data_IF_413346559765
#
_entry.id   IF_413346559765
#
_cell.length_a   1.000
_cell.length_b   1.000
_cell.length_c   1.000
_cell.angle_alpha   90.00
_cell.angle_beta   90.00
_cell.angle_gamma   90.00
#
_symmetry.space_group_name_H-M   'P 1'
#
loop_
_entity.id
_entity.type
_entity.pdbx_description
1 polymer ?
#
# COMPACT_ATOMS: atom_id res chain seq x y z
N UNK A 1 0.01 26.78 13.08
CA UNK A 1 -0.29 24.94 13.77
C UNK A 1 -1.73 24.57 13.57
N UNK A 2 -2.61 25.38 14.93
CA UNK A 2 -3.73 24.76 15.08
C UNK A 2 -4.67 24.45 13.86
N UNK A 3 -4.36 25.82 12.79
CA UNK A 3 -5.49 25.42 11.63
C UNK A 3 -5.05 24.17 10.45
N UNK A 4 -3.80 23.49 10.76
CA UNK A 4 -3.48 22.81 9.90
C UNK A 4 -4.21 21.24 10.37
N UNK A 5 -3.68 21.20 11.87
CA UNK A 5 -4.11 20.49 12.80
C UNK A 5 -5.41 20.13 12.75
N UNK A 6 -6.43 21.14 12.46
CA UNK A 6 -8.13 21.00 12.68
C UNK A 6 -8.00 20.61 10.66
N UNK A 7 -7.86 21.29 9.66
CA UNK A 7 -7.52 20.68 7.86
C UNK A 7 -7.40 19.15 8.82
N UNK A 8 -6.18 19.05 8.89
CA UNK A 8 -5.69 17.48 8.77
C UNK A 8 -6.76 16.22 9.26
N UNK A 9 -7.49 16.52 10.78
CA UNK A 9 -9.07 16.39 11.54
C UNK A 9 -9.88 15.95 10.42
N UNK A 10 -10.03 17.11 10.03
CA UNK A 10 -11.56 16.97 9.26
C UNK A 10 -11.30 15.87 7.96
N UNK A 11 -10.22 16.53 7.27
CA UNK A 11 -9.75 15.30 6.11
C UNK A 11 -9.57 13.72 7.01
N UNK A 12 -9.36 13.73 7.79
CA UNK A 12 -8.99 12.38 8.07
C UNK A 12 -10.66 11.52 8.50
N UNK A 13 -11.33 12.54 9.13
CA UNK A 13 -13.19 12.16 9.26
C UNK A 13 -13.45 11.89 8.10
N UNK A 14 -13.55 12.69 6.68
CA UNK A 14 -14.13 12.63 5.84
C UNK A 14 -13.73 11.58 5.30
N UNK A 15 -12.19 11.17 5.06
CA UNK A 15 -11.46 10.00 4.76
C UNK A 15 -12.28 8.64 5.41
N UNK A 16 -12.47 8.53 6.99
CA UNK A 16 -13.22 7.55 7.66
C UNK A 16 -14.66 7.68 7.15
N UNK A 17 -15.24 8.29 6.83
CA UNK A 17 -16.72 8.40 6.51
C UNK A 17 -16.95 7.61 5.05
N UNK A 18 -15.99 8.28 4.11
CA UNK A 18 -16.54 7.82 2.91
C UNK A 18 -15.42 6.34 2.53
N UNK A 19 -14.35 6.35 3.64
CA UNK A 19 -14.07 4.42 3.31
C UNK A 19 -15.28 3.61 4.37
N UNK A 20 -15.65 4.15 4.97
CA UNK A 20 -17.22 3.22 5.43
C UNK A 20 -18.07 2.67 4.65
N UNK A 21 -18.33 4.16 3.78
CA UNK A 21 -19.95 4.07 3.04
C UNK A 21 -19.56 3.04 1.19
N UNK A 22 -18.33 2.68 1.22
CA UNK A 22 -17.85 2.39 -0.06
C UNK A 22 -17.73 0.70 -0.10
N UNK A 23 -18.70 -0.23 -0.21
CA UNK A 23 -18.78 -1.37 -0.36
C UNK A 23 -18.45 -2.38 -1.30
N UNK A 24 -18.50 -1.48 -3.11
CA UNK A 24 -18.58 -2.02 -3.95
C UNK A 24 -17.75 -2.42 -4.94
N UNK A 25 -16.02 -2.32 -4.19
CA UNK A 25 -15.32 -2.10 -4.82
C UNK A 25 -14.64 -3.73 -5.57
N UNK A 26 -14.74 -3.46 -6.40
CA UNK A 26 -13.81 -5.18 -6.79
C UNK A 26 -13.13 -5.68 -5.90
N UNK A 27 -11.71 -5.69 -5.51
CA UNK A 27 -10.38 -5.60 -5.01
C UNK A 27 -10.84 -6.13 -3.66
N UNK A 28 -12.00 -5.13 -2.70
CA UNK A 28 -12.42 -5.09 -1.69
C UNK A 28 -13.40 -5.91 -0.94
N UNK A 29 -14.34 -6.37 -2.33
CA UNK A 29 -15.26 -7.39 -2.03
C UNK A 29 -14.61 -8.91 -2.18
N UNK A 30 -13.30 -8.90 -2.93
CA UNK A 30 -12.70 -9.97 -3.50
C UNK A 30 -11.79 -10.92 -1.82
N UNK A 31 -10.78 -9.57 -1.56
CA UNK A 31 -10.91 -9.16 -0.39
C UNK A 31 -11.66 -9.45 0.91
N UNK A 32 -12.24 -8.83 0.95
CA UNK A 32 -13.38 -9.46 2.19
C UNK A 32 -13.60 -11.08 2.10
N UNK A 33 -14.13 -11.54 0.31
CA UNK A 33 -14.71 -12.63 0.72
C UNK A 33 -13.64 -13.47 0.89
N UNK A 34 -12.15 -13.35 0.46
CA UNK A 34 -11.60 -14.23 1.18
C UNK A 34 -10.95 -14.36 2.65
N UNK A 35 -11.26 -13.64 3.05
CA UNK A 35 -11.00 -12.94 4.69
C UNK A 35 -12.50 -13.67 5.38
N UNK A 36 -13.53 -14.11 4.90
CA UNK A 36 -14.66 -14.79 5.61
C UNK A 36 -14.49 -16.15 5.89
N UNK A 37 -14.85 -16.52 6.91
CA UNK A 37 -14.51 -18.18 7.29
C UNK A 37 -15.64 -19.10 6.43
N UNK A 38 -16.73 -18.46 5.52
CA UNK A 38 -16.98 -19.37 4.33
C UNK A 38 -15.94 -19.49 3.83
N UNK A 39 -14.52 -19.05 3.00
CA UNK A 39 -13.97 -18.57 1.69
C UNK A 39 -12.71 -19.51 2.65
N UNK A 40 -12.33 -19.59 3.96
CA UNK A 40 -10.73 -19.73 4.47
C UNK A 40 -10.49 -21.13 4.04
N UNK A 41 -11.03 -21.89 3.92
CA UNK A 41 -10.34 -23.51 2.67
C UNK A 41 -9.48 -22.81 1.21
N UNK A 42 -10.21 -21.17 0.85
CA UNK A 42 -9.37 -20.86 -0.49
C UNK A 42 -8.05 -20.54 -0.17
N UNK A 43 -6.83 -21.24 -1.35
CA UNK A 43 -5.74 -21.13 -1.72
C UNK A 43 -5.27 -19.68 -0.98
N UNK A 44 -5.92 -18.41 -1.09
CA UNK A 44 -5.55 -17.19 -1.29
C UNK A 44 -5.47 -16.77 0.53
N UNK A 45 -6.16 -17.24 1.33
CA UNK A 45 -5.80 -17.62 2.65
C UNK A 45 -4.16 -17.64 3.42
N UNK A 46 -3.90 -17.60 2.12
CA UNK A 46 -2.32 -17.95 2.60
C UNK A 46 -1.33 -16.49 2.60
N UNK A 47 -2.21 -15.84 2.02
CA UNK A 47 -1.64 -13.86 1.88
C UNK A 47 -1.63 -13.33 2.97
N UNK A 48 -0.71 -12.35 3.14
CA UNK A 48 -0.44 -12.37 4.91
C UNK A 48 -1.76 -10.78 5.29
N UNK A 49 -2.21 -10.52 3.86
CA UNK A 49 -2.83 -9.30 4.11
C UNK A 49 -4.28 -10.07 4.20
N UNK A 50 -4.65 -10.86 3.56
CA UNK A 50 -5.97 -11.61 4.05
C UNK A 50 -6.20 -12.44 5.34
N UNK A 51 -5.06 -12.52 5.62
CA UNK A 51 -5.19 -13.13 6.93
C UNK A 51 -5.21 -12.36 8.34
N UNK A 52 -4.68 -10.93 7.72
CA UNK A 52 -4.97 -9.74 8.84
C UNK A 52 -6.35 -8.91 8.75
N UNK A 53 -6.91 -9.53 7.88
CA UNK A 53 -8.33 -8.92 7.20
C UNK A 53 -9.47 -9.88 8.15
N UNK A 54 -9.02 -11.67 7.68
CA UNK A 54 -9.28 -12.43 8.78
C UNK A 54 -9.53 -12.28 10.52
N UNK A 55 -8.45 -11.52 10.69
CA UNK A 55 -8.09 -11.58 12.30
C UNK A 55 -9.45 -10.40 12.63
N UNK A 56 -9.28 -9.41 11.59
CA UNK A 56 -10.45 -8.36 11.98
C UNK A 56 -12.05 -8.94 12.01
N UNK A 57 -12.00 -9.59 10.76
CA UNK A 57 -13.47 -10.31 10.61
C UNK A 57 -13.85 -10.86 12.18
N UNK A 58 -13.13 -12.09 12.35
CA UNK A 58 -13.43 -12.70 13.51
C UNK A 58 -13.33 -11.57 14.90
N UNK A 59 -12.33 -10.51 14.74
CA UNK A 59 -13.04 -9.52 16.22
C UNK A 59 -14.52 -8.93 15.40
N UNK A 60 -14.91 -8.47 14.53
CA UNK A 60 -16.22 -8.22 14.45
C UNK A 60 -17.19 -9.09 14.83
N UNK A 61 -16.78 -10.45 14.82
CA UNK A 61 -17.91 -11.71 15.00
C UNK A 61 -17.30 -11.65 16.52
N UNK A 62 -16.90 -11.30 17.51
CA UNK A 62 -16.93 -11.42 18.76
C UNK A 62 -17.74 -9.98 19.59
N UNK A 63 -18.26 -8.92 18.70
CA UNK A 63 -19.14 -8.13 19.30
C UNK A 63 -20.42 -8.38 19.24
N UNK A 64 -20.72 -7.61 20.43
CA UNK A 64 -22.19 -8.39 20.65
C UNK A 64 -23.01 -7.45 20.03
N UNK A 65 -23.56 -7.58 18.41
CA UNK A 65 -23.98 -6.90 17.76
C UNK A 65 -24.14 -8.19 16.33
N UNK A 66 -25.47 -7.78 15.85
CA UNK A 66 -26.27 -8.21 14.90
C UNK A 66 -25.18 -8.55 13.68
N UNK A 67 -25.06 -10.44 13.52
CA UNK A 67 -24.51 -9.82 12.52
C UNK A 67 -24.81 -10.41 11.10
N UNK A 68 -25.40 -10.01 9.98
CA UNK A 68 -26.21 -9.80 8.84
C UNK A 68 -25.42 -11.05 7.88
N UNK A 69 -25.76 -11.63 7.35
CA UNK A 69 -25.29 -12.80 6.66
C UNK A 69 -25.02 -11.77 5.26
N UNK A 70 -23.45 -12.44 4.80
CA UNK A 70 -22.85 -11.92 4.24
C UNK A 70 -22.89 -12.62 2.35
N UNK A 71 -23.51 -13.63 2.61
CA UNK A 71 -23.66 -14.39 1.11
C UNK A 71 -24.07 -13.58 -0.09
N UNK A 72 -25.27 -12.66 0.22
CA UNK A 72 -25.87 -12.44 -0.83
C UNK A 72 -24.74 -10.73 -1.27
N UNK A 73 -23.93 -10.42 -0.57
CA UNK A 73 -23.10 -9.44 -1.51
C UNK A 73 -21.81 -10.12 -1.80
N UNK A 74 -20.94 -11.07 -0.77
CA UNK A 74 -19.67 -11.47 -0.64
C UNK A 74 -19.87 -12.72 -1.91
N UNK A 75 -20.74 -13.66 -2.11
CA UNK A 75 -20.70 -14.62 -3.02
C UNK A 75 -21.66 -13.75 -4.52
N UNK A 76 -22.67 -13.52 -4.01
CA UNK A 76 -23.81 -13.47 -5.13
C UNK A 76 -23.36 -11.89 -5.84
N UNK A 77 -22.95 -10.82 -5.11
CA UNK A 77 -22.55 -9.36 -5.66
C UNK A 77 -24.10 -8.84 -5.50
N UNK A 78 -25.17 -9.31 -4.87
CA UNK A 78 -26.29 -9.05 -5.07
C UNK A 78 -26.64 -7.63 -4.05
N UNK A 79 -26.57 -7.55 -2.87
CA UNK A 79 -27.03 -6.44 -2.04
C UNK A 79 -26.05 -6.64 -0.92
N UNK A 80 -25.52 -5.41 -0.24
CA UNK A 80 -25.16 -4.95 0.62
C UNK A 80 -26.00 -4.59 1.90
N UNK A 81 -25.20 -5.64 3.16
CA UNK A 81 -26.14 -5.41 4.53
C UNK A 81 -26.13 -3.91 5.16
N UNK A 82 -26.31 -2.90 4.28
CA UNK A 82 -26.99 -1.44 4.77
C UNK A 82 -27.24 -0.84 6.26
N UNK A 83 -26.96 -2.04 7.45
CA UNK A 83 -27.05 -1.97 8.39
C UNK A 83 -25.95 -0.82 9.43
N UNK A 84 -25.50 -0.72 10.31
CA UNK A 84 -24.56 -0.21 11.19
C UNK A 84 -23.44 -1.42 11.46
N UNK A 85 -23.70 -2.56 11.50
CA UNK A 85 -23.00 -3.76 11.48
C UNK A 85 -22.37 -4.01 10.38
N UNK A 86 -22.87 -3.81 8.80
CA UNK A 86 -22.30 -3.94 7.70
C UNK A 86 -21.14 -3.02 7.63
N UNK A 87 -21.47 -1.94 7.91
CA UNK A 87 -20.73 -0.53 7.78
C UNK A 87 -19.37 -0.23 9.05
N UNK A 88 -19.72 -0.99 9.95
CA UNK A 88 -18.77 -1.50 10.85
C UNK A 88 -17.76 -2.54 10.17
N UNK A 89 -18.45 -3.79 9.64
CA UNK A 89 -17.55 -4.47 9.13
C UNK A 89 -16.46 -3.83 8.04
N UNK A 90 -16.99 -2.87 7.31
CA UNK A 90 -16.22 -2.05 6.09
C UNK A 90 -15.10 -1.55 6.78
N UNK A 91 -15.42 -0.29 7.59
CA UNK A 91 -14.83 0.01 8.43
C UNK A 91 -13.55 -0.40 9.10
N UNK A 92 -13.74 -1.75 9.83
CA UNK A 92 -12.52 -2.56 10.82
C UNK A 92 -11.44 -3.43 9.01
N UNK A 93 -12.32 -3.38 7.99
CA UNK A 93 -11.61 -3.83 7.13
C UNK A 93 -10.68 -2.95 6.53
N UNK A 94 -10.89 -1.62 6.43
CA UNK A 94 -10.35 -0.68 6.07
C UNK A 94 -9.54 0.15 7.17
N UNK A 95 -9.74 -0.33 7.95
CA UNK A 95 -8.98 0.98 9.38
C UNK A 95 -7.42 0.59 9.12
N UNK A 96 -6.45 -0.59 8.97
CA UNK A 96 -5.16 -0.61 8.48
C UNK A 96 -4.80 0.71 7.45
N UNK A 97 -5.49 0.53 6.19
CA UNK A 97 -5.10 1.14 5.14
C UNK A 97 -5.12 2.90 5.49
N UNK A 98 -6.26 3.00 6.45
CA UNK A 98 -6.96 4.63 6.83
C UNK A 98 -5.16 5.05 7.78
N UNK A 99 -4.51 4.00 8.92
CA UNK A 99 -3.36 4.19 9.48
C UNK A 99 -2.39 4.19 8.61
N UNK A 100 -2.35 3.41 7.40
CA UNK A 100 -1.14 3.53 6.95
C UNK A 100 -1.15 4.81 6.08
N UNK A 101 -2.24 5.08 5.59
CA UNK A 101 -2.52 6.76 4.71
C UNK A 101 -1.56 7.70 5.80
N UNK A 102 -2.06 7.81 6.81
CA UNK A 102 -1.67 8.81 7.95
C UNK A 102 -0.03 8.62 8.32
N UNK A 103 0.36 7.34 8.74
CA UNK A 103 1.90 7.28 8.50
C UNK A 103 2.80 7.53 6.81
N UNK A 104 2.25 7.25 5.65
CA UNK A 104 2.57 7.80 4.36
C UNK A 104 2.89 9.39 4.64
N UNK A 105 1.61 10.04 5.01
CA UNK A 105 1.60 11.16 5.09
C UNK A 105 3.03 11.84 5.84
N UNK A 106 2.74 11.20 7.42
CA UNK A 106 3.83 11.43 8.62
C UNK A 106 5.37 11.12 7.57
N UNK A 107 5.72 10.27 7.09
CA UNK A 107 6.70 9.97 6.11
C UNK A 107 7.28 10.81 5.66
N UNK A 108 6.61 11.75 4.48
CA UNK A 108 6.26 12.94 3.42
C UNK A 108 6.75 13.68 4.31
N UNK A 109 6.16 14.66 5.36
CA UNK A 109 6.53 15.44 6.31
C UNK A 109 7.99 15.38 6.53
N UNK A 110 8.03 14.26 7.09
CA UNK A 110 9.15 13.88 7.56
C UNK A 110 10.60 13.51 7.04
N UNK A 111 10.46 13.32 5.48
CA UNK A 111 11.22 13.13 4.43
C UNK A 111 11.51 15.12 3.68
N UNK A 112 10.05 15.83 3.65
CA UNK A 112 10.24 16.98 3.05
C UNK A 112 10.92 17.91 3.86
N UNK A 113 10.79 18.04 5.42
CA UNK A 113 11.75 18.58 6.13
C UNK A 113 13.05 18.33 5.99
N UNK A 114 13.74 17.38 5.79
CA UNK A 114 14.79 17.25 5.53
C UNK A 114 15.91 18.04 4.32
N UNK A 115 15.03 18.42 3.31
CA UNK A 115 14.80 18.75 2.34
C UNK A 115 14.83 20.75 2.41
N UNK A 116 13.24 21.00 2.65
CA UNK A 116 12.72 22.28 3.01
C UNK A 116 11.68 22.26 4.21
N UNK A 117 12.27 22.63 5.28
CA UNK A 117 11.45 22.79 6.77
C UNK A 117 10.05 22.99 6.53
N UNK A 118 10.17 24.91 5.73
CA UNK A 118 9.15 25.31 5.27
C UNK A 118 7.65 25.05 4.49
N UNK A 119 8.57 23.99 3.39
CA UNK A 119 7.66 22.74 2.72
C UNK A 119 6.90 21.45 2.84
N UNK A 120 7.40 21.04 4.47
CA UNK A 120 6.97 19.87 5.05
C UNK A 120 5.76 19.99 5.25
N UNK A 121 4.77 20.78 5.78
CA UNK A 121 3.94 21.02 5.94
C UNK A 121 2.64 20.44 4.74
N UNK A 122 3.19 22.16 3.90
CA UNK A 122 2.32 21.32 2.63
C UNK A 122 2.47 20.36 1.56
N UNK A 123 3.43 19.45 1.65
CA UNK A 123 3.70 17.69 1.06
C UNK A 123 2.41 17.34 2.27
N UNK A 124 2.76 17.04 3.60
CA UNK A 124 1.76 16.83 4.24
C UNK A 124 0.31 16.58 3.71
N UNK A 125 -0.02 17.85 3.74
CA UNK A 125 -1.64 18.63 2.89
C UNK A 125 -1.70 17.85 1.55
N UNK A 126 -0.79 17.98 0.89
CA UNK A 126 -0.89 17.73 -0.44
C UNK A 126 -1.29 15.83 -0.60
N UNK A 127 -0.79 15.29 0.47
CA UNK A 127 -0.68 13.90 0.65
C UNK A 127 -2.25 13.46 1.17
N UNK A 128 -2.68 13.92 2.10
CA UNK A 128 -3.38 13.88 2.87
C UNK A 128 -4.76 14.46 2.23
N UNK A 129 -4.72 15.06 1.10
CA UNK A 129 -5.45 15.92 0.54
C UNK A 129 -5.63 15.37 -0.71
N UNK A 130 -4.87 14.13 -1.38
CA UNK A 130 -4.56 13.67 -2.59
C UNK A 130 -6.22 12.78 -2.58
N UNK A 131 -6.50 13.33 -3.81
CA UNK A 131 -7.88 12.69 -4.19
C UNK A 131 -8.23 11.19 -4.98
N UNK A 132 -6.18 11.02 -5.67
CA UNK A 132 -6.35 9.52 -5.96
C UNK A 132 -5.95 8.38 -4.98
N UNK A 133 -5.37 9.47 -3.63
CA UNK A 133 -5.09 8.46 -2.71
C UNK A 133 -6.60 8.09 -1.85
N UNK A 134 -7.36 9.06 -1.88
CA UNK A 134 -8.99 8.95 -1.55
C UNK A 134 -9.86 7.67 -2.23
N UNK A 135 -9.72 8.24 -3.25
CA UNK A 135 -10.46 7.25 -4.56
C UNK A 135 -9.48 5.48 -3.94
N UNK A 136 -8.56 5.40 -4.28
CA UNK A 136 -7.85 4.12 -4.64
C UNK A 136 -7.54 3.44 -3.15
N UNK A 137 -7.53 3.73 -2.40
CA UNK A 137 -6.63 3.43 -0.97
C UNK A 137 -7.72 3.09 0.09
N UNK A 138 -8.96 4.43 0.03
CA UNK A 138 -9.92 4.63 1.19
C UNK A 138 -11.30 3.76 0.70
N UNK A 139 -11.74 4.65 -0.30
CA UNK A 139 -12.61 4.49 -1.31
C UNK A 139 -12.16 2.68 -1.87
N UNK A 140 -12.02 2.34 -2.83
CA UNK A 140 -11.55 1.14 -3.46
C UNK A 140 -11.31 -0.01 -2.07
N UNK A 141 -10.17 0.40 -0.99
CA UNK A 141 -9.69 -0.61 -0.16
C UNK A 141 -8.27 -1.20 -0.96
N UNK A 142 -7.62 -0.38 -1.69
CA UNK A 142 -6.51 -1.00 -2.07
C UNK A 142 -5.24 -0.81 -1.34
N UNK A 143 -4.61 -2.34 -0.63
CA UNK A 143 -3.81 -2.68 0.57
C UNK A 143 -2.41 -1.80 -0.41
N UNK A 144 -2.02 -1.24 -1.54
CA UNK A 144 -1.13 -0.70 -2.22
C UNK A 144 -0.48 0.32 -1.07
N UNK A 145 -1.40 1.39 -0.05
CA UNK A 145 -0.39 1.55 0.85
C UNK A 145 0.43 1.54 1.68
N UNK A 146 0.66 0.06 1.75
CA UNK A 146 1.51 -1.11 2.41
C UNK A 146 2.98 -0.82 2.09
N UNK A 147 2.88 -0.96 0.40
CA UNK A 147 4.04 -0.78 -0.24
C UNK A 147 4.67 0.36 0.12
N UNK A 148 3.87 1.67 -0.40
CA UNK A 148 4.10 2.85 -0.56
C UNK A 148 4.71 3.81 1.06
N UNK A 149 4.21 3.25 2.00
CA UNK A 149 4.64 2.89 2.91
C UNK A 149 5.88 2.47 3.55
N UNK A 150 6.39 1.10 3.35
CA UNK A 150 7.36 0.48 3.35
C UNK A 150 8.79 0.88 2.48
N UNK A 151 8.17 1.88 1.05
CA UNK A 151 9.00 2.60 0.06
C UNK A 151 9.66 3.67 1.22
N UNK A 152 8.59 4.40 1.38
CA UNK A 152 8.65 6.16 2.45
C UNK A 152 9.41 5.56 3.36
N UNK A 153 9.19 4.38 4.35
CA UNK A 153 10.26 4.03 5.36
C UNK A 153 11.42 3.87 4.89
N UNK A 154 12.06 3.07 3.81
CA UNK A 154 13.21 2.68 3.22
C UNK A 154 13.66 4.05 3.08
N UNK A 155 13.46 5.31 2.73
CA UNK A 155 13.54 6.20 2.19
C UNK A 155 14.24 7.46 2.94
N UNK A 156 12.95 7.59 4.41
CA UNK A 156 13.31 8.02 5.29
C UNK A 156 14.79 7.53 6.54
N UNK A 157 14.69 6.00 6.36
CA UNK A 157 15.87 5.13 6.73
C UNK A 157 17.33 5.96 6.12
N UNK A 158 17.43 5.99 4.97
CA UNK A 158 18.32 6.67 4.24
C UNK A 158 19.01 7.90 4.43
N UNK A 159 17.70 8.76 4.53
CA UNK A 159 18.23 9.93 5.07
C UNK A 159 18.76 10.21 6.25
N UNK A 160 18.23 8.95 7.51
CA UNK A 160 18.78 9.33 9.00
C UNK A 160 20.14 8.77 8.62
N UNK A 161 20.65 8.45 7.49
CA UNK A 161 21.56 7.72 7.74
C UNK A 161 21.97 6.10 7.80
N UNK A 162 20.35 5.22 8.26
CA UNK A 162 20.42 3.92 8.51
C UNK A 162 20.67 3.57 7.33
N UNK A 163 21.20 3.81 6.72
CA UNK A 163 21.07 2.98 5.32
C UNK A 163 21.36 1.93 5.02
N UNK A 164 21.90 0.41 5.63
CA UNK A 164 21.63 -1.42 6.15
C UNK A 164 20.49 -1.23 6.46
N UNK A 165 19.72 -0.47 7.85
CA UNK A 165 18.13 -0.85 7.74
C UNK A 165 17.31 -0.29 7.06
N UNK A 166 17.38 0.40 5.81
CA UNK A 166 16.86 0.80 4.72
C UNK A 166 16.06 -0.26 4.35
N UNK A 167 17.05 -1.31 3.70
CA UNK A 167 16.78 -2.69 2.65
C UNK A 167 15.63 -3.19 3.51
N UNK A 168 15.23 -3.58 5.05
CA UNK A 168 14.99 -4.12 5.00
C UNK A 168 12.84 -3.74 4.93
N UNK A 169 12.70 -2.33 4.71
CA UNK A 169 11.42 -2.81 4.27
C UNK A 169 11.05 -2.73 2.70
N UNK A 170 11.97 -2.65 2.27
CA UNK A 170 11.70 -2.71 0.93
C UNK A 170 11.78 -4.45 0.79
N UNK A 171 12.97 -5.11 1.40
CA UNK A 171 12.84 -6.69 1.39
C UNK A 171 11.03 -7.22 1.34
N UNK A 172 10.39 -6.61 2.54
CA UNK A 172 9.51 -6.91 2.61
C UNK A 172 8.43 -6.68 2.39
N UNK A 173 8.70 -5.54 1.44
CA UNK A 173 7.31 -4.39 0.50
C UNK A 173 7.68 -5.27 -1.09
N UNK A 174 8.52 -5.95 -1.25
CA UNK A 174 8.99 -6.78 -2.43
C UNK A 174 7.84 -8.07 -2.13
N UNK A 175 8.34 -9.01 -0.74
CA UNK A 175 7.47 -10.18 -0.73
C UNK A 175 6.36 -9.27 -0.36
N UNK A 176 5.76 -8.92 0.14
CA UNK A 176 3.94 -8.45 0.20
C UNK A 176 3.27 -8.23 -1.54
N UNK A 177 4.57 -7.57 -2.19
CA UNK A 177 3.34 -7.65 -3.84
C UNK A 177 4.65 -6.95 -4.90
N UNK A 178 5.37 -7.30 -5.65
CA UNK A 178 6.85 -7.59 -6.04
C UNK A 178 7.15 -6.04 -6.84
N UNK A 179 5.80 -5.44 -6.91
CA UNK A 179 5.79 -3.67 -7.48
C UNK A 179 6.85 -3.27 -6.86
N UNK A 180 7.22 -3.66 -5.34
CA UNK A 180 8.12 -2.64 -4.39
C UNK A 180 9.35 -2.49 -5.13
N UNK A 181 9.73 -3.61 -5.83
CA UNK A 181 11.16 -3.69 -6.39
C UNK A 181 11.58 -2.68 -7.39
N UNK A 182 10.91 -1.97 -7.33
CA UNK A 182 11.22 -0.62 -8.69
C UNK A 182 11.77 0.59 -7.83
N UNK A 183 11.68 0.74 -6.61
CA UNK A 183 12.63 1.54 -5.94
C UNK A 183 13.89 0.75 -5.77
N UNK A 184 14.16 -0.28 -6.35
CA UNK A 184 15.86 -0.80 -5.65
C UNK A 184 16.96 -0.47 -7.13
N UNK A 185 16.57 0.22 -8.21
CA UNK A 185 17.60 0.75 -9.37
C UNK A 185 17.77 2.04 -8.70
N UNK A 186 17.33 2.85 -8.13
CA UNK A 186 17.38 4.02 -7.40
C UNK A 186 17.95 3.93 -6.34
N UNK A 187 17.71 2.81 -5.22
CA UNK A 187 18.50 2.72 -3.78
C UNK A 187 20.13 2.20 -4.72
N UNK A 188 20.14 0.94 -4.78
CA UNK A 188 21.36 0.70 -5.65
C UNK A 188 21.99 2.06 -6.44
N UNK A 189 21.73 2.80 -7.40
CA UNK A 189 22.54 3.76 -7.87
C UNK A 189 23.25 4.75 -6.42
N UNK A 190 22.36 4.80 -5.76
CA UNK A 190 22.89 5.94 -4.55
C UNK A 190 23.47 5.29 -3.41
N UNK A 191 23.82 3.74 -3.18
CA UNK A 191 24.84 3.59 -2.56
C UNK A 191 25.96 2.68 -2.89
N UNK A 192 25.86 2.71 -4.65
CA UNK A 192 26.94 2.40 -5.36
C UNK A 192 28.17 4.09 -5.24
N UNK A 193 27.10 5.02 -5.64
CA UNK A 193 27.58 6.42 -5.42
C UNK A 193 28.54 6.81 -4.61
N UNK A 194 27.62 6.31 -2.99
CA UNK A 194 28.40 6.71 -2.00
C UNK A 194 29.41 6.19 -1.44
N UNK A 195 29.47 5.07 -2.13
CA UNK A 195 30.73 3.83 -2.11
C UNK A 195 30.32 2.73 -0.90
N UNK A 196 28.74 2.60 -0.34
CA UNK A 196 28.13 1.59 0.58
C UNK A 196 28.30 0.53 0.12
N UNK A 197 29.70 -0.17 0.29
CA UNK A 197 29.06 -1.84 -0.45
C UNK A 197 28.81 -2.81 0.12
N UNK A 198 28.90 -2.74 1.69
CA UNK A 198 27.87 -3.25 2.57
C UNK A 198 26.76 -3.20 2.35
N UNK A 199 26.14 -2.04 2.23
CA UNK A 199 24.50 -1.49 2.01
C UNK A 199 23.94 -2.31 0.27
N UNK A 200 24.97 -1.72 -0.38
CA UNK A 200 24.24 -2.52 -1.67
C UNK A 200 24.93 -3.90 -1.98
N UNK A 201 25.25 -5.15 -1.09
CA UNK A 201 25.11 -6.18 -0.70
C UNK A 201 23.79 -6.52 0.69
N UNK A 202 24.12 -5.90 1.16
CA UNK A 202 22.65 -6.15 1.44
C UNK A 202 21.23 -5.66 1.28
N UNK A 203 20.75 -4.73 -0.10
CA UNK A 203 20.22 -4.69 -0.87
C UNK A 203 19.86 -5.75 -1.41
N UNK A 204 20.82 -6.27 -2.40
CA UNK A 204 21.07 -7.34 -3.17
C UNK A 204 20.01 -8.63 -2.50
N UNK A 205 20.75 -9.21 -1.62
CA UNK A 205 20.08 -10.13 -0.60
C UNK A 205 18.95 -9.42 0.10
N UNK A 206 18.52 -8.48 0.00
CA UNK A 206 17.20 -8.03 0.24
C UNK A 206 16.23 -8.09 -0.58
N UNK A 207 16.77 -7.65 -1.97
CA UNK A 207 15.90 -8.10 -3.24
C UNK A 207 15.55 -9.98 -3.23
N UNK A 208 16.74 -10.39 -3.19
CA UNK A 208 16.89 -11.98 -3.49
C UNK A 208 15.95 -12.87 -2.43
N UNK A 209 15.87 -12.47 -1.25
CA UNK A 209 14.98 -12.87 -0.01
C UNK A 209 13.38 -12.04 -0.27
N UNK A 210 13.26 -11.20 -0.79
CA UNK A 210 11.82 -10.70 -0.81
C UNK A 210 11.28 -11.44 -1.93
N UNK A 211 12.05 -11.52 -3.24
CA UNK A 211 11.33 -12.37 -4.32
C UNK A 211 11.11 -13.60 -4.03
N UNK A 212 11.88 -14.44 -3.27
CA UNK A 212 11.83 -15.81 -2.54
C UNK A 212 10.87 -15.57 -1.75
N UNK A 213 10.32 -14.92 -1.12
CA UNK A 213 9.15 -14.76 0.01
C UNK A 213 8.21 -14.54 -0.86
N UNK A 214 7.83 -13.50 -1.98
CA UNK A 214 6.89 -13.28 -2.93
C UNK A 214 6.62 -14.50 -3.38
N UNK A 215 7.16 -15.26 -4.40
CA UNK A 215 7.47 -16.32 -4.87
C UNK A 215 6.85 -17.85 -4.44
N UNK A 216 6.98 -17.85 -2.77
CA UNK A 216 6.84 -18.81 -1.84
C UNK A 216 5.18 -18.46 -1.56
N UNK A 217 4.92 -16.85 -1.31
CA UNK A 217 3.50 -16.94 -1.30
C UNK A 217 2.50 -17.02 -2.31
N UNK A 218 3.36 -16.75 -2.99
CA UNK A 218 2.18 -17.20 -4.55
C UNK A 218 2.00 -18.48 -5.14
N UNK A 219 3.21 -19.84 -4.62
CA UNK A 219 2.81 -20.83 -5.02
C UNK A 219 1.71 -21.19 -3.84
N UNK A 220 2.09 -20.55 -2.95
CA UNK A 220 0.96 -21.11 -1.39
C UNK A 220 -0.82 -20.80 -1.85
N UNK A 221 -0.74 -19.56 -2.75
CA UNK A 221 -1.89 -19.44 -3.41
C UNK A 221 -2.07 -20.22 -4.32
N UNK A 222 -1.45 -21.09 -5.21
CA UNK A 222 -2.04 -21.96 -6.13
C UNK A 222 -1.45 -21.01 -7.51
N UNK A 223 -0.51 -20.27 -7.42
CA UNK A 223 -0.21 -19.59 -8.39
C UNK A 223 1.14 -19.83 -9.39
N UNK A 224 1.78 -19.84 -10.63
CA UNK A 224 2.89 -19.80 -10.94
C UNK A 224 3.62 -18.44 -10.89
N UNK A 225 4.74 -18.78 -10.34
CA UNK A 225 5.34 -17.12 -10.28
C UNK A 225 6.01 -16.85 -11.76
N UNK A 226 6.79 -17.98 -12.60
CA UNK A 226 6.61 -17.07 -13.66
C UNK A 226 5.74 -16.78 -14.95
N UNK A 227 4.79 -17.75 -14.76
CA UNK A 227 2.78 -16.80 -15.30
C UNK A 227 2.68 -15.65 -14.88
N UNK A 228 2.68 -15.42 -13.26
CA UNK A 228 2.57 -14.33 -12.56
C UNK A 228 3.34 -13.28 -13.14
N UNK A 229 4.62 -13.40 -13.50
CA UNK A 229 5.28 -12.40 -14.00
C UNK A 229 5.45 -12.22 -15.42
N UNK A 230 4.99 -12.78 -16.24
CA UNK A 230 4.86 -12.86 -17.47
C UNK A 230 3.26 -11.92 -18.00
N UNK A 231 2.21 -12.42 -16.64
CA UNK A 231 1.02 -11.83 -16.99
C UNK A 231 0.52 -10.92 -15.99
N UNK A 232 1.13 -10.55 -15.11
CA UNK A 232 0.50 -9.91 -13.60
C UNK A 232 2.14 -9.19 -13.38
N UNK A 233 3.17 -8.70 -14.38
CA UNK A 233 4.66 -7.93 -13.38
C UNK A 233 4.04 -6.60 -13.93
N UNK A 234 4.63 -5.65 -12.77
CA UNK A 234 4.71 -4.04 -12.48
C UNK A 234 4.66 -3.42 -14.01
N UNK A 235 5.40 -4.26 -14.86
CA UNK A 235 6.01 -3.24 -15.68
C UNK A 235 4.48 -4.38 -16.92
N UNK A 236 4.28 -5.49 -17.16
CA UNK A 236 3.05 -5.99 -18.25
C UNK A 236 1.84 -5.71 -17.42
N UNK A 237 1.40 -5.31 -15.93
CA UNK A 237 0.37 -4.99 -15.81
C UNK A 237 0.04 -3.85 -15.89
N UNK A 238 1.09 -3.10 -15.63
CA UNK A 238 1.02 -1.29 -16.15
C UNK A 238 0.65 -1.25 -17.66
N UNK A 239 1.26 -2.07 -18.38
CA UNK A 239 1.12 -2.14 -19.98
C UNK A 239 -0.45 -2.52 -20.63
N UNK A 240 -0.72 -3.77 -19.90
CA UNK A 240 -1.80 -4.08 -20.19
C UNK A 240 -2.83 -3.09 -19.17
N UNK A 241 -2.68 -2.55 -18.35
CA UNK A 241 -3.97 -1.80 -17.80
C UNK A 241 -3.86 -0.57 -18.66
N UNK A 242 -2.68 0.17 -19.56
CA UNK A 242 -2.97 1.25 -20.22
C UNK A 242 -3.47 0.68 -21.71
N UNK A 243 -3.68 -0.76 -21.80
CA UNK A 243 -4.03 -1.26 -23.06
C UNK A 243 -5.51 -1.78 -23.44
N UNK A 244 -5.83 -2.21 -22.15
CA UNK A 244 -6.98 -3.36 -21.87
C UNK A 244 -7.55 -3.12 -20.90
N UNK A 245 -8.64 -2.93 -20.81
CA UNK A 245 -10.08 -3.37 -19.85
C UNK A 245 -10.40 -1.64 -19.19
N UNK A 246 -11.67 -1.41 -19.14
CA UNK A 246 -12.58 0.10 -18.95
C UNK A 246 -12.40 0.04 -17.45
N UNK A 247 -12.30 -0.68 -16.75
CA UNK A 247 -12.90 -1.25 -15.41
C UNK A 247 -12.04 -1.74 -13.92
N UNK A 248 -10.75 -1.46 -13.98
CA UNK A 248 -10.04 -1.56 -12.86
C UNK A 248 -9.41 0.26 -13.40
N UNK A 249 -8.92 0.45 -11.97
CA UNK A 249 -8.45 2.09 -11.87
C UNK A 249 -7.30 2.05 -12.18
N UNK A 250 -7.03 2.69 -13.29
CA UNK A 250 -5.95 3.02 -14.43
C UNK A 250 -4.55 3.57 -14.25
N UNK A 251 -4.08 3.18 -12.77
CA UNK A 251 -3.01 4.20 -12.48
C UNK A 251 -2.28 3.45 -11.27
N UNK A 252 -1.58 2.59 -10.91
CA UNK A 252 -1.38 2.21 -9.68
C UNK A 252 -0.47 3.78 -8.57
N UNK A 253 -1.22 3.74 -7.58
CA UNK A 253 -0.90 4.80 -6.71
C UNK A 253 1.21 5.01 -6.69
N UNK A 254 1.70 3.49 -6.73
CA UNK A 254 2.87 3.13 -7.51
C UNK A 254 3.79 3.97 -8.44
N UNK A 255 2.76 4.86 -9.32
CA UNK A 255 3.29 5.18 -11.23
C UNK A 255 3.40 6.42 -10.08
N UNK A 256 2.39 6.98 -9.81
CA UNK A 256 2.61 8.63 -8.89
C UNK A 256 3.71 8.41 -8.25
N UNK A 257 3.95 7.66 -7.33
CA UNK A 257 5.14 7.58 -6.04
C UNK A 257 6.27 7.41 -7.03
N UNK A 258 6.74 6.86 -7.94
CA UNK A 258 7.26 6.22 -8.68
C UNK A 258 7.94 7.51 -9.51
N UNK A 259 6.92 8.58 -10.06
CA UNK A 259 7.14 9.40 -10.68
C UNK A 259 7.38 10.79 -9.66
N UNK A 260 7.00 11.05 -8.87
CA UNK A 260 7.12 11.98 -7.47
C UNK A 260 8.42 11.72 -6.95
N UNK A 261 8.94 10.48 -6.40
CA UNK A 261 10.50 9.83 -6.09
C UNK A 261 11.72 10.27 -7.72
N UNK A 262 11.18 9.91 -9.00
CA UNK A 262 11.86 10.50 -10.16
C UNK A 262 11.96 11.59 -9.95
N UNK A 263 10.85 12.99 -9.71
CA UNK A 263 10.96 14.02 -9.76
C UNK A 263 11.66 14.49 -8.69
N UNK A 264 11.29 13.82 -7.68
CA UNK A 264 12.36 14.36 -6.49
C UNK A 264 13.73 13.88 -6.49
N UNK A 265 14.01 13.19 -7.12
CA UNK A 265 16.04 12.67 -7.65
C UNK A 265 16.32 13.54 -8.48
N UNK A 266 15.39 13.31 -9.37
CA UNK A 266 15.80 14.71 -10.64
C UNK A 266 15.82 15.95 -10.72
N UNK A 267 15.21 16.70 -9.54
CA UNK A 267 15.37 17.91 -9.22
C UNK A 267 16.27 18.22 -8.34
N UNK A 268 16.86 17.88 -7.09
CA UNK A 268 18.02 17.55 -6.16
C UNK A 268 19.03 16.86 -6.39
N UNK A 269 19.10 15.79 -7.14
CA UNK A 269 20.39 15.41 -7.69
C UNK A 269 21.58 16.59 -7.98
N UNK A 270 21.20 17.88 -8.56
CA UNK A 270 21.60 18.85 -8.73
C UNK A 270 22.57 19.72 -7.42
N UNK A 271 23.40 19.11 -6.89
CA UNK A 271 24.77 19.88 -6.12
C UNK A 271 25.11 19.50 -4.58
N UNK A 272 26.35 18.46 -4.97
CA UNK A 272 27.33 18.46 -4.06
C UNK A 272 28.60 18.88 -5.13
N UNK A 273 28.53 20.07 -5.86
CA UNK A 273 29.64 20.77 -6.11
C UNK A 273 29.35 21.89 -6.13
N UNK A 274 29.27 22.17 -5.20
CA UNK A 274 30.10 23.84 -4.88
C UNK A 274 30.63 23.27 -3.24
#
# INVERSE_FOLDING_TARGET
MKRILAIASLVFAIKVFLASLTAWSYEFIFLAKAASIKFEETKLNAAPWVKLENMLYKLWLTLPINHPSLDKWLIRLEVFPEGFEGFLLIFLFKFPILILDVLCGVLIYKIAKVFDESKALTALMVWLLNPYVLLTAEMIGSNDLVLVFLVLLSIWLILKGKNFLSCFPLMVGIAFKFYSILATPILAIYMFKKGLKKELMALTLSVAFGIFLYSFWLEKAGLNFAYTLLNYSPLTFQVSEMFLSQYTARVGLSVTSATAYAFLIFNYWKNDKA
#
